data_IF_137906494037
#
_entry.id   IF_137906494037
#
_cell.length_a   1.000
_cell.length_b   1.000
_cell.length_c   1.000
_cell.angle_alpha   90.00
_cell.angle_beta   90.00
_cell.angle_gamma   90.00
#
_symmetry.space_group_name_H-M   'P 1'
#
loop_
_entity.id
_entity.type
_entity.pdbx_description
1 polymer ?
#
# COMPACT_ATOMS: atom_id res chain seq x y z
N UNK A 1 9.12 51.07 91.08
CA UNK A 1 8.90 51.26 89.74
C UNK A 1 9.58 50.99 88.58
N UNK A 2 9.24 49.65 87.97
CA UNK A 2 9.99 48.88 87.59
C UNK A 2 9.67 47.55 86.75
N UNK A 3 9.71 47.68 85.36
CA UNK A 3 8.67 47.40 84.25
C UNK A 3 9.41 46.36 83.67
N UNK A 4 8.78 45.35 83.25
CA UNK A 4 8.85 43.67 83.20
C UNK A 4 9.30 43.47 81.82
N UNK A 5 10.26 42.72 81.02
CA UNK A 5 10.69 42.77 79.94
C UNK A 5 10.17 41.86 78.84
N UNK A 6 9.39 42.22 78.07
CA UNK A 6 8.64 41.84 76.55
C UNK A 6 9.98 40.25 75.72
N UNK A 7 9.20 39.02 76.39
CA UNK A 7 9.95 37.58 75.66
C UNK A 7 9.29 37.94 74.10
N UNK A 8 9.65 38.25 73.23
CA UNK A 8 9.57 37.67 71.62
C UNK A 8 9.71 36.21 71.32
N UNK A 9 8.66 35.57 70.88
CA UNK A 9 8.37 34.33 70.45
C UNK A 9 8.75 34.54 69.02
N UNK A 10 9.61 34.25 68.44
CA UNK A 10 9.51 33.37 67.05
C UNK A 10 9.32 32.47 66.77
N UNK A 11 7.69 32.74 66.25
CA UNK A 11 7.22 31.87 65.72
C UNK A 11 8.18 31.54 63.87
N UNK A 12 8.51 30.15 63.81
CA UNK A 12 9.14 30.09 62.45
C UNK A 12 7.58 29.32 62.21
N UNK A 13 7.16 29.85 60.71
CA UNK A 13 6.26 29.22 59.95
C UNK A 13 7.07 28.82 58.72
N UNK A 14 6.59 27.33 59.06
CA UNK A 14 7.19 26.66 57.99
C UNK A 14 6.56 26.45 56.46
N UNK A 15 6.91 27.37 55.60
CA UNK A 15 6.15 27.09 54.28
C UNK A 15 5.94 25.58 53.54
N UNK A 16 5.30 25.22 53.56
CA UNK A 16 5.27 24.05 52.54
C UNK A 16 4.69 24.57 51.58
N UNK A 17 6.08 24.39 50.42
CA UNK A 17 5.75 24.63 49.18
C UNK A 17 5.06 22.93 48.83
N UNK A 18 3.68 23.25 47.92
CA UNK A 18 3.62 21.95 47.51
C UNK A 18 4.68 21.21 46.44
N UNK A 19 5.04 20.04 46.08
CA UNK A 19 5.48 19.60 44.97
C UNK A 19 4.35 19.26 43.75
N UNK A 20 4.62 19.94 42.57
CA UNK A 20 3.73 19.81 41.81
C UNK A 20 4.19 18.77 40.69
N UNK A 21 4.17 17.39 41.25
CA UNK A 21 4.03 16.47 40.10
C UNK A 21 3.87 16.87 39.05
N UNK A 22 4.31 17.39 37.87
CA UNK A 22 4.32 16.83 36.51
C UNK A 22 4.01 15.61 35.71
N UNK A 23 2.54 15.37 35.99
CA UNK A 23 2.22 13.82 34.77
C UNK A 23 2.71 14.78 33.86
N UNK A 24 4.38 14.28 33.12
CA UNK A 24 4.35 13.52 31.97
C UNK A 24 3.55 13.28 31.74
N UNK A 25 2.41 13.54 30.72
CA UNK A 25 2.04 12.47 29.72
C UNK A 25 2.54 11.62 28.78
N UNK A 26 2.78 10.61 29.03
CA UNK A 26 3.56 9.92 28.13
C UNK A 26 2.65 10.00 27.04
N UNK A 27 2.92 10.61 25.93
CA UNK A 27 2.37 10.66 24.72
C UNK A 27 3.14 9.22 23.81
N UNK A 28 2.16 8.10 24.08
CA UNK A 28 3.00 6.67 23.33
C UNK A 28 3.46 7.20 22.38
N UNK A 29 4.67 7.33 21.72
CA UNK A 29 4.99 7.33 20.46
C UNK A 29 3.92 5.65 19.68
N UNK A 30 3.89 5.98 18.21
CA UNK A 30 3.53 5.23 17.62
C UNK A 30 4.06 3.91 17.73
N UNK A 31 3.39 2.94 17.86
CA UNK A 31 3.83 1.31 18.14
C UNK A 31 4.51 1.24 16.51
N UNK A 32 6.11 1.53 16.32
CA UNK A 32 6.45 0.87 15.55
C UNK A 32 6.72 -0.45 14.71
N UNK A 33 6.01 -1.45 15.85
CA UNK A 33 5.54 -2.96 15.41
C UNK A 33 4.02 -2.81 15.35
N UNK A 34 3.26 -1.92 14.98
CA UNK A 34 1.78 -2.47 15.07
C UNK A 34 1.84 -3.03 13.23
N UNK A 35 1.36 -4.46 13.14
CA UNK A 35 1.27 -5.23 12.06
C UNK A 35 0.09 -4.74 11.37
N UNK A 36 0.20 -5.05 9.82
CA UNK A 36 -0.39 -4.15 8.91
C UNK A 36 -1.57 -5.47 9.27
N UNK A 37 -2.98 -5.06 9.46
CA UNK A 37 -4.26 -6.13 9.68
C UNK A 37 -4.35 -7.38 8.51
N UNK A 38 -4.47 -8.35 8.58
CA UNK A 38 -5.00 -9.17 7.47
C UNK A 38 -6.38 -9.37 7.31
N UNK A 39 -6.55 -9.26 5.94
CA UNK A 39 -7.94 -9.28 5.28
C UNK A 39 -8.53 -10.68 5.30
N UNK A 40 -7.33 -11.25 4.62
CA UNK A 40 -7.36 -12.57 4.31
C UNK A 40 -6.39 -13.62 3.19
N UNK A 41 -6.78 -14.99 2.52
CA UNK A 41 -6.02 -15.28 1.81
C UNK A 41 -6.27 -14.25 0.55
N UNK A 42 -5.24 -14.06 -0.39
CA UNK A 42 -5.39 -13.35 -1.68
C UNK A 42 -5.56 -14.29 -2.71
N UNK A 43 -6.70 -13.70 -3.12
CA UNK A 43 -7.44 -14.71 -4.28
C UNK A 43 -6.85 -14.78 -5.67
N UNK A 44 -6.60 -16.30 -5.65
CA UNK A 44 -5.57 -17.03 -6.82
C UNK A 44 -5.84 -16.55 -8.18
N UNK A 45 -4.92 -16.37 -8.95
CA UNK A 45 -4.88 -16.26 -10.33
C UNK A 45 -3.59 -16.93 -11.08
N UNK A 46 -3.98 -17.30 -12.34
CA UNK A 46 -3.03 -17.74 -13.38
C UNK A 46 -3.17 -17.27 -14.59
N UNK A 47 -2.42 -16.18 -15.11
CA UNK A 47 -2.61 -15.29 -16.24
C UNK A 47 -1.17 -15.75 -17.17
N UNK A 48 -1.43 -14.58 -18.10
CA UNK A 48 -0.61 -14.73 -19.15
C UNK A 48 0.56 -13.24 -18.69
N UNK A 49 1.40 -13.37 -18.77
CA UNK A 49 2.62 -12.04 -18.90
C UNK A 49 2.53 -11.24 -20.45
N UNK A 50 3.24 -10.18 -20.49
CA UNK A 50 3.32 -9.30 -20.96
C UNK A 50 4.83 -10.12 -22.19
N UNK A 51 5.17 -10.90 -21.38
CA UNK A 51 6.34 -11.71 -21.87
C UNK A 51 5.91 -13.33 -22.46
N UNK A 52 4.60 -13.29 -22.70
CA UNK A 52 4.22 -14.82 -23.11
C UNK A 52 4.04 -15.92 -22.18
N UNK A 53 4.68 -15.48 -20.90
CA UNK A 53 4.55 -16.40 -19.97
C UNK A 53 3.79 -16.72 -18.95
N UNK A 54 3.99 -18.36 -18.69
CA UNK A 54 2.72 -17.98 -17.69
C UNK A 54 2.55 -17.78 -16.06
N UNK A 55 2.39 -16.87 -15.32
CA UNK A 55 2.16 -16.59 -14.22
C UNK A 55 1.00 -16.58 -13.10
N UNK A 56 1.37 -17.36 -12.23
CA UNK A 56 0.28 -17.54 -10.82
C UNK A 56 0.84 -17.11 -9.86
N UNK A 57 -0.18 -16.70 -8.69
CA UNK A 57 -0.03 -15.93 -7.86
C UNK A 57 0.76 -16.74 -6.84
N UNK A 58 0.91 -17.97 -6.52
CA UNK A 58 1.61 -19.01 -6.43
C UNK A 58 3.60 -19.06 -6.36
N UNK A 59 3.67 -18.24 -7.83
CA UNK A 59 4.96 -18.28 -8.70
C UNK A 59 5.92 -16.99 -7.58
N UNK A 60 4.86 -16.20 -7.12
CA UNK A 60 5.42 -14.79 -6.55
C UNK A 60 5.17 -15.23 -4.89
N UNK A 61 5.41 -16.37 -4.26
CA UNK A 61 5.57 -16.07 -2.86
C UNK A 61 7.22 -16.19 -2.31
N UNK A 62 6.32 -15.39 -1.52
CA UNK A 62 7.80 -14.97 -0.98
C UNK A 62 8.21 -13.28 -0.97
N UNK A 63 7.38 -12.55 -2.01
CA UNK A 63 7.52 -11.25 -2.35
C UNK A 63 6.78 -10.75 -2.10
N UNK A 64 6.38 -9.25 -0.78
CA UNK A 64 5.47 -8.45 -1.36
C UNK A 64 4.74 -8.38 -2.21
N UNK A 65 3.37 -7.87 -2.76
CA UNK A 65 3.15 -7.36 -4.02
C UNK A 65 1.92 -6.43 -4.01
N UNK A 66 2.27 -5.56 -4.78
CA UNK A 66 0.81 -4.52 -5.34
C UNK A 66 0.64 -4.71 -6.65
N UNK A 67 -1.19 -5.17 -6.32
CA UNK A 67 -1.38 -5.68 -7.24
C UNK A 67 -2.48 -4.75 -7.64
N UNK A 68 -2.98 -4.47 -9.13
CA UNK A 68 -3.38 -3.37 -9.08
C UNK A 68 -4.31 -3.54 -10.74
N UNK A 69 -5.69 -3.23 -11.50
CA UNK A 69 -6.24 -3.18 -12.77
C UNK A 69 -5.97 -2.02 -13.70
N UNK A 70 -5.48 -2.14 -14.50
CA UNK A 70 -5.20 -1.50 -15.34
C UNK A 70 -5.92 -2.07 -17.09
N UNK A 71 -5.97 -1.17 -17.94
CA UNK A 71 -6.61 -1.42 -19.13
C UNK A 71 -5.62 -0.50 -20.30
N UNK A 72 -4.91 -1.02 -21.58
CA UNK A 72 -3.87 0.09 -22.00
C UNK A 72 -4.94 0.78 -22.88
N UNK A 73 -5.57 0.85 -23.49
CA UNK A 73 -6.77 1.92 -24.22
C UNK A 73 -7.04 3.46 -23.63
N UNK A 74 -6.50 3.05 -21.46
CA UNK A 74 -6.95 4.26 -20.35
C UNK A 74 -6.27 5.18 -20.46
N UNK A 75 -6.85 6.53 -21.34
CA UNK A 75 -5.75 7.82 -21.78
C UNK A 75 -5.63 8.67 -20.12
N UNK A 76 -6.00 8.52 -19.23
CA UNK A 76 -6.29 9.28 -17.84
C UNK A 76 -5.51 8.43 -16.61
N UNK A 77 -6.45 7.57 -15.94
CA UNK A 77 -6.26 7.43 -14.83
C UNK A 77 -5.19 6.45 -14.48
N UNK A 78 -5.24 5.39 -15.62
CA UNK A 78 -4.42 4.22 -15.43
C UNK A 78 -2.94 5.12 -15.62
N UNK A 79 -2.53 5.86 -16.63
CA UNK A 79 -1.14 6.17 -16.49
C UNK A 79 -0.68 6.89 -15.32
N UNK A 80 -1.49 7.76 -14.91
CA UNK A 80 -1.23 8.39 -13.24
C UNK A 80 -0.98 7.29 -12.25
N UNK A 81 -1.66 6.10 -12.04
CA UNK A 81 -1.48 5.10 -11.06
C UNK A 81 -0.18 4.38 -11.56
N UNK A 82 0.21 4.11 -12.77
CA UNK A 82 1.27 3.40 -13.36
C UNK A 82 2.91 4.17 -13.20
N UNK A 83 2.76 5.63 -13.22
CA UNK A 83 3.82 6.74 -12.97
C UNK A 83 3.82 6.79 -11.70
N UNK A 84 2.64 7.40 -10.41
CA UNK A 84 2.47 7.27 -8.94
C UNK A 84 3.40 5.59 -9.08
N UNK A 85 3.00 4.49 -9.25
CA UNK A 85 3.60 3.42 -8.61
C UNK A 85 5.11 3.04 -9.12
N UNK A 86 5.17 4.11 -10.14
CA UNK A 86 6.66 3.72 -10.49
C UNK A 86 7.90 4.36 -9.85
N UNK A 87 6.84 5.73 -9.23
CA UNK A 87 8.18 6.56 -8.04
C UNK A 87 7.91 5.80 -6.86
N UNK A 88 7.22 4.85 -6.51
CA UNK A 88 7.24 3.75 -5.11
C UNK A 88 8.09 2.64 -5.28
N UNK A 89 7.95 2.50 -6.44
CA UNK A 89 9.06 1.29 -7.06
C UNK A 89 10.52 1.75 -7.08
N UNK A 90 10.98 3.17 -7.56
CA UNK A 90 12.47 3.98 -7.44
C UNK A 90 12.49 4.02 -5.82
N UNK A 91 12.06 4.74 -5.23
CA UNK A 91 11.94 5.02 -3.47
C UNK A 91 12.34 3.36 -2.94
N UNK A 92 11.89 2.13 -2.84
CA UNK A 92 11.81 0.83 -2.66
C UNK A 92 13.00 0.45 -2.83
N UNK A 93 14.01 0.80 -4.11
CA UNK A 93 15.70 1.11 -4.09
C UNK A 93 15.66 -0.25 -4.60
N UNK A 94 16.94 -0.96 -4.07
CA UNK A 94 17.36 -2.56 -4.07
C UNK A 94 15.59 -3.83 -3.42
N UNK A 95 15.08 -3.53 -3.21
CA UNK A 95 14.15 -4.16 -2.67
C UNK A 95 12.66 -4.57 -3.40
N UNK A 96 12.83 -3.72 -5.01
CA UNK A 96 12.20 -3.84 -6.45
C UNK A 96 12.79 -4.74 -7.15
N UNK A 97 11.83 -5.33 -7.55
CA UNK A 97 12.12 -6.38 -8.32
C UNK A 97 12.27 -7.90 -7.71
N UNK A 98 13.71 -8.28 -6.66
CA UNK A 98 14.09 -9.34 -5.47
C UNK A 98 13.00 -9.66 -4.37
N UNK A 99 12.27 -8.59 -3.81
CA UNK A 99 11.58 -8.21 -2.76
C UNK A 99 9.92 -8.74 -2.76
N UNK A 100 10.18 -6.92 -3.73
CA UNK A 100 8.65 -6.43 -3.60
C UNK A 100 8.45 -6.88 -5.50
N UNK A 101 7.65 -7.14 -5.83
CA UNK A 101 7.11 -7.00 -7.46
C UNK A 101 5.09 -6.06 -7.15
N UNK A 102 5.61 -5.46 -8.64
CA UNK A 102 4.11 -5.01 -8.94
C UNK A 102 3.32 -5.62 -9.75
N UNK A 103 2.61 -6.15 -9.79
CA UNK A 103 1.21 -6.73 -10.59
C UNK A 103 0.17 -6.01 -11.10
N UNK A 104 0.12 -5.69 -12.37
CA UNK A 104 -0.81 -4.88 -13.43
C UNK A 104 -1.89 -5.99 -13.81
N UNK A 105 -3.26 -6.01 -13.57
CA UNK A 105 -3.88 -7.18 -14.17
C UNK A 105 -4.71 -5.82 -15.23
N UNK A 106 -4.78 -7.06 -16.58
CA UNK A 106 -5.77 -6.25 -17.64
C UNK A 106 -7.11 -6.39 -17.04
N UNK A 107 -8.30 -5.28 -16.88
CA UNK A 107 -9.60 -5.35 -17.10
C UNK A 107 -10.06 -5.66 -18.74
N UNK A 108 -9.34 -5.27 -19.83
CA UNK A 108 -9.75 -5.09 -21.08
C UNK A 108 -8.91 -6.47 -21.75
N UNK A 109 -9.05 -7.81 -21.68
CA UNK A 109 -8.06 -8.86 -22.64
C UNK A 109 -8.46 -8.89 -23.52
N UNK A 110 -9.35 -8.66 -24.09
CA UNK A 110 -9.71 -8.37 -25.95
C UNK A 110 -9.09 -7.81 -26.32
N UNK A 111 -8.62 -6.64 -26.02
CA UNK A 111 -8.02 -5.09 -26.58
C UNK A 111 -6.49 -6.01 -26.04
N UNK A 112 -6.27 -6.24 -24.88
CA UNK A 112 -4.50 -6.03 -23.90
C UNK A 112 -3.96 -6.80 -24.29
N UNK A 113 -3.81 -7.35 -25.54
CA UNK A 113 -3.15 -8.58 -25.64
C UNK A 113 -1.21 -8.50 -24.44
N UNK A 114 -0.61 -9.50 -24.54
CA UNK A 114 0.78 -9.42 -24.32
C UNK A 114 1.70 -8.44 -25.24
N UNK A 115 1.07 -8.62 -26.51
CA UNK A 115 2.41 -7.44 -27.25
C UNK A 115 1.88 -5.89 -26.61
N UNK A 116 0.47 -5.62 -26.09
CA UNK A 116 0.32 -4.47 -26.40
C UNK A 116 0.35 -4.12 -24.82
N UNK A 117 0.49 -5.23 -23.58
CA UNK A 117 0.72 -4.66 -22.90
C UNK A 117 2.06 -4.69 -22.42
N UNK A 118 2.86 -4.88 -23.41
CA UNK A 118 4.43 -4.30 -23.59
C UNK A 118 4.74 -3.31 -24.10
N UNK A 119 4.06 -2.61 -24.98
CA UNK A 119 3.78 -1.32 -25.13
C UNK A 119 3.67 -0.28 -24.18
N UNK A 120 2.81 -0.81 -23.40
CA UNK A 120 2.11 0.19 -22.33
C UNK A 120 3.07 0.12 -21.46
N UNK A 121 3.81 -0.99 -21.00
CA UNK A 121 5.10 -0.88 -19.76
C UNK A 121 5.83 0.30 -20.67
N UNK A 122 6.68 -0.22 -21.72
CA UNK A 122 7.84 1.05 -22.11
C UNK A 122 7.50 2.01 -22.36
N UNK A 123 6.22 2.67 -22.78
CA UNK A 123 5.58 3.40 -22.48
C UNK A 123 5.90 4.39 -21.66
N UNK A 124 5.49 3.92 -20.64
CA UNK A 124 5.12 4.23 -18.95
C UNK A 124 6.21 4.42 -17.67
N UNK A 125 7.80 3.78 -18.68
CA UNK A 125 8.63 2.92 -18.05
C UNK A 125 8.87 2.10 -16.86
N UNK A 126 7.96 1.33 -17.13
CA UNK A 126 7.31 0.25 -16.26
C UNK A 126 7.99 -0.97 -16.76
N UNK A 127 8.51 -1.17 -17.80
CA UNK A 127 9.12 -2.61 -18.51
C UNK A 127 10.85 -2.49 -17.56
N UNK A 128 10.46 -2.56 -16.41
CA UNK A 128 11.50 -3.06 -15.62
C UNK A 128 11.65 -4.16 -14.96
N UNK A 129 12.34 -4.74 -13.97
CA UNK A 129 12.52 -6.16 -13.19
C UNK A 129 11.60 -5.49 -11.82
N UNK A 130 10.86 -6.45 -11.51
CA UNK A 130 9.98 -5.89 -10.63
C UNK A 130 8.40 -5.76 -10.80
N UNK A 131 7.84 -5.33 -12.10
CA UNK A 131 6.78 -5.37 -12.76
C UNK A 131 6.14 -6.35 -13.85
N UNK A 132 5.24 -6.56 -13.25
CA UNK A 132 3.96 -8.08 -14.20
C UNK A 132 2.72 -7.12 -14.57
N UNK A 133 2.81 -7.48 -16.02
CA UNK A 133 1.44 -6.85 -17.11
C UNK A 133 1.17 -8.44 -17.16
N UNK A 134 0.29 -8.48 -16.75
CA UNK A 134 -0.66 -9.61 -16.84
C UNK A 134 -2.26 -9.82 -17.53
N UNK A 135 -2.59 -10.42 -18.58
CA UNK A 135 -3.59 -10.82 -19.60
C UNK A 135 -4.43 -12.24 -19.52
N UNK A 136 -5.27 -12.29 -20.38
CA UNK A 136 -5.76 -13.90 -20.15
C UNK A 136 -7.35 -14.02 -21.36
N UNK A 137 -7.94 -15.14 -21.04
CA UNK A 137 -9.36 -14.91 -21.35
C UNK A 137 -10.21 -14.31 -20.42
N UNK A 138 -11.09 -13.80 -21.36
CA UNK A 138 -11.92 -12.75 -20.48
C UNK A 138 -12.80 -13.43 -19.11
N UNK A 139 -13.17 -14.47 -18.91
CA UNK A 139 -13.56 -15.11 -18.37
C UNK A 139 -12.62 -15.01 -16.98
N UNK A 140 -11.27 -15.57 -17.72
CA UNK A 140 -10.15 -16.12 -15.82
C UNK A 140 -9.98 -14.03 -15.32
N UNK A 141 -9.64 -12.92 -16.28
CA UNK A 141 -9.75 -12.02 -16.00
C UNK A 141 -11.12 -11.21 -15.12
N UNK A 142 -12.21 -11.84 -15.63
CA UNK A 142 -13.34 -10.88 -14.92
C UNK A 142 -13.31 -11.83 -13.36
N UNK A 143 -12.87 -13.18 -13.48
CA UNK A 143 -13.35 -13.97 -12.43
C UNK A 143 -12.01 -13.23 -11.16
N UNK A 144 -10.90 -12.72 -11.93
CA UNK A 144 -9.92 -11.99 -10.77
C UNK A 144 -10.42 -10.89 -10.23
N UNK A 145 -10.62 -10.23 -11.23
CA UNK A 145 -11.07 -8.28 -10.83
C UNK A 145 -12.10 -8.69 -9.63
N UNK A 146 -13.28 -9.55 -9.92
CA UNK A 146 -14.21 -9.86 -9.28
C UNK A 146 -13.82 -10.33 -7.18
N UNK A 147 -12.84 -11.25 -7.70
CA UNK A 147 -12.69 -11.77 -6.16
C UNK A 147 -11.40 -10.76 -5.36
N UNK A 148 -10.96 -10.06 -5.58
CA UNK A 148 -10.41 -9.00 -5.35
C UNK A 148 -11.40 -7.32 -4.99
N UNK A 149 -12.79 -8.03 -5.27
CA UNK A 149 -13.47 -7.08 -5.05
C UNK A 149 -13.60 -5.93 -5.99
N UNK A 150 -12.80 -5.72 -7.06
CA UNK A 150 -12.96 -4.77 -8.43
C UNK A 150 -14.10 -4.96 -8.75
N UNK A 151 -13.80 -4.06 -10.05
CA UNK A 151 -15.41 -4.44 -11.20
C UNK A 151 -14.82 -3.99 -12.18
N UNK A 152 -14.81 -3.91 -13.23
CA UNK A 152 -14.54 -3.72 -14.79
C UNK A 152 -16.41 -3.67 -15.44
N UNK A 153 -16.77 -2.75 -16.62
CA UNK A 153 -17.71 -2.86 -17.36
C UNK A 153 -17.54 -2.76 -18.32
N UNK A 154 -17.35 -2.88 -19.68
CA UNK A 154 -17.05 -2.49 -20.75
C UNK A 154 -18.82 -1.07 -21.16
N UNK A 155 -18.79 -0.24 -21.56
CA UNK A 155 -19.28 0.76 -21.94
C UNK A 155 -20.10 0.41 -23.72
N UNK A 156 -21.32 0.35 -24.06
CA UNK A 156 -21.71 0.22 -25.80
C UNK A 156 -20.47 1.13 -26.57
N UNK A 157 -20.10 2.18 -26.09
CA UNK A 157 -19.07 3.30 -26.67
C UNK A 157 -17.71 2.76 -26.50
N UNK A 158 -17.28 1.69 -26.02
CA UNK A 158 -16.13 0.99 -26.03
C UNK A 158 -15.27 1.49 -24.83
N UNK A 159 -15.44 2.85 -23.89
CA UNK A 159 -15.04 2.92 -22.61
C UNK A 159 -14.87 1.72 -21.28
N UNK A 160 -14.12 1.86 -20.71
CA UNK A 160 -14.08 0.86 -19.51
C UNK A 160 -14.28 1.07 -18.44
N UNK A 161 -15.60 1.51 -17.73
CA UNK A 161 -15.38 1.78 -16.38
C UNK A 161 -15.45 0.77 -15.76
N UNK A 162 -13.84 0.97 -14.82
CA UNK A 162 -13.77 0.02 -13.40
C UNK A 162 -13.14 0.94 -12.26
N UNK A 163 -13.07 0.07 -11.10
CA UNK A 163 -12.63 0.57 -9.73
C UNK A 163 -11.17 0.25 -9.91
N UNK A 164 -10.63 1.11 -9.36
CA UNK A 164 -9.23 1.20 -9.18
C UNK A 164 -9.32 0.88 -7.85
N UNK A 165 -8.46 0.13 -7.85
CA UNK A 165 -8.19 -0.73 -6.92
C UNK A 165 -6.79 -1.54 -6.37
N UNK A 166 -5.77 -1.02 -5.57
CA UNK A 166 -4.96 -1.62 -6.12
C UNK A 166 -4.74 -2.17 -4.35
N UNK A 167 -3.97 -3.60 -4.20
CA UNK A 167 -3.89 -4.21 -3.06
C UNK A 167 -2.80 -4.87 -2.90
N UNK A 168 -2.16 -4.58 -1.60
CA UNK A 168 -1.20 -5.41 -0.85
C UNK A 168 -0.70 -6.64 -0.28
N UNK A 169 0.09 -7.54 -0.76
CA UNK A 169 -0.07 -8.93 -0.34
C UNK A 169 0.98 -8.98 0.42
N UNK A 170 1.53 -9.93 1.19
CA UNK A 170 2.33 -10.13 1.84
C UNK A 170 3.28 -11.43 1.25
N UNK A 171 4.43 -11.70 2.15
CA UNK A 171 5.19 -12.76 1.20
C UNK A 171 4.84 -14.10 1.36
N UNK A 172 3.33 -14.49 2.61
CA UNK A 172 2.48 -15.71 2.77
C UNK A 172 1.52 -15.50 1.60
N UNK A 173 1.33 -14.43 1.04
CA UNK A 173 -0.02 -14.02 0.33
C UNK A 173 -1.24 -14.27 0.88
N UNK A 174 -1.10 -13.69 1.91
CA UNK A 174 -2.36 -13.04 2.47
C UNK A 174 -2.12 -11.42 1.95
N UNK A 175 -4.28 -11.37 1.66
CA UNK A 175 -4.18 -9.80 1.17
C UNK A 175 -4.25 -8.52 2.91
N UNK A 176 -3.65 -7.67 2.87
CA UNK A 176 -3.18 -6.85 3.91
C UNK A 176 -3.95 -5.62 3.57
N UNK A 177 -3.85 -4.73 2.86
CA UNK A 177 -4.48 -3.17 2.42
C UNK A 177 -4.76 -3.50 1.18
N UNK A 178 -6.07 -2.67 1.28
CA UNK A 178 -6.45 -2.22 -0.55
C UNK A 178 -6.78 -0.88 -0.24
N UNK A 179 -5.82 -0.05 -1.27
CA UNK A 179 -6.06 1.07 -1.89
C UNK A 179 -7.22 1.78 -2.94
N UNK A 180 -8.27 2.27 -2.20
CA UNK A 180 -9.30 3.13 -3.47
C UNK A 180 -9.00 4.00 -4.56
N UNK A 181 -9.29 4.02 -5.33
CA UNK A 181 -9.00 4.91 -6.64
C UNK A 181 -7.82 5.36 -6.83
N UNK A 182 -6.78 6.20 -7.69
CA UNK A 182 -5.45 6.60 -8.35
C UNK A 182 -5.12 7.87 -7.21
N UNK A 183 -5.74 8.53 -6.38
CA UNK A 183 -5.38 9.43 -5.35
C UNK A 183 -4.99 9.35 -3.82
N UNK A 184 -4.83 7.80 -3.89
CA UNK A 184 -3.62 7.37 -2.42
C UNK A 184 -2.62 8.51 -2.31
N UNK A 185 -2.07 8.22 -1.06
CA UNK A 185 -0.62 8.95 -0.66
C UNK A 185 0.21 7.78 -0.87
N UNK A 186 1.01 8.52 -2.09
CA UNK A 186 2.26 7.14 -2.41
C UNK A 186 3.51 6.93 -1.50
N UNK A 187 3.25 8.07 -0.42
CA UNK A 187 3.99 7.55 1.12
C UNK A 187 3.45 6.90 1.89
N UNK A 188 2.19 6.63 2.01
CA UNK A 188 1.44 5.46 2.84
C UNK A 188 1.82 3.61 2.51
N UNK A 189 1.64 3.98 1.26
CA UNK A 189 1.89 2.46 0.66
C UNK A 189 3.02 2.38 0.52
N UNK A 190 3.76 2.83 0.58
CA UNK A 190 5.43 2.96 0.29
C UNK A 190 6.22 2.51 2.14
N UNK A 191 5.36 2.71 2.84
CA UNK A 191 5.04 2.85 4.14
C UNK A 191 4.83 1.18 4.70
N UNK A 192 3.43 1.31 4.24
CA UNK A 192 3.22 -0.12 3.91
C UNK A 192 4.00 -1.37 3.70
N UNK A 193 4.40 -0.76 2.11
CA UNK A 193 5.08 -1.61 1.57
C UNK A 193 6.43 -2.46 2.62
N UNK A 194 7.05 -1.41 3.00
CA UNK A 194 8.49 -1.66 3.84
C UNK A 194 8.13 -2.49 5.26
N UNK A 195 6.78 -2.03 6.01
CA UNK A 195 6.39 -3.29 6.77
C UNK A 195 5.99 -4.48 6.56
N UNK A 196 4.95 -4.56 5.63
CA UNK A 196 5.31 -5.92 5.26
C UNK A 196 6.39 -6.86 4.73
N UNK A 197 7.74 -6.09 4.38
CA UNK A 197 8.99 -6.40 4.47
C UNK A 197 9.51 -7.02 5.38
N UNK A 198 9.64 -6.81 6.38
CA UNK A 198 10.14 -6.44 7.87
C UNK A 198 8.77 -7.51 8.65
N UNK A 199 8.10 -8.29 8.24
CA UNK A 199 6.96 -9.23 8.61
C UNK A 199 7.85 -10.29 8.34
#
# INVERSE_FOLDING_TARGET
MTKPPISRRHACIALLLPLAASARSAYAAPNERARLPTIGPAPPFALTSSNDQRVALSDLRGKVLALTFVFTTCSNSCPILTATMADIGRALGSDFGPRVAFVAISVDPLNDTPARLRGYAAAHRADVPGWLFLTGAPGDTDVVVRRYGAYAKKSASGSVDHLFLTSLIDRAGMLRVQYLGVNFDPREMQRDLQMLLRE
#
